data_IF_578414948126
#
_entry.id   IF_578414948126
#
_cell.length_a   1.000
_cell.length_b   1.000
_cell.length_c   1.000
_cell.angle_alpha   90.00
_cell.angle_beta   90.00
_cell.angle_gamma   90.00
#
_symmetry.space_group_name_H-M   'P 1'
#
loop_
_entity.id
_entity.type
_entity.pdbx_description
1 polymer ?
#
# COMPACT_ATOMS: atom_id res chain seq x y z
N UNK A 1 -35.52 25.10 -69.71
CA UNK A 1 -34.88 25.62 -71.22
C UNK A 1 -34.02 24.17 -71.81
N UNK A 2 -34.02 23.88 -72.46
CA UNK A 2 -33.06 22.61 -73.02
C UNK A 2 -33.10 21.47 -71.91
N UNK A 3 -34.47 20.93 -71.78
CA UNK A 3 -34.67 19.85 -70.64
C UNK A 3 -33.96 19.78 -69.47
N UNK A 4 -33.88 21.18 -69.25
CA UNK A 4 -33.44 21.93 -67.90
C UNK A 4 -34.50 21.92 -66.92
N UNK A 5 -35.08 21.29 -65.68
CA UNK A 5 -35.79 22.04 -64.33
C UNK A 5 -34.73 22.70 -63.60
N UNK A 6 -35.65 23.60 -63.48
CA UNK A 6 -34.97 24.94 -62.63
C UNK A 6 -35.85 25.17 -61.32
N UNK A 7 -35.86 25.12 -59.87
CA UNK A 7 -36.44 25.20 -59.08
C UNK A 7 -36.58 26.89 -58.73
N UNK A 8 -37.65 27.33 -58.01
CA UNK A 8 -37.83 28.70 -57.22
C UNK A 8 -36.92 28.38 -56.45
N UNK A 9 -36.40 30.00 -56.18
CA UNK A 9 -35.40 30.08 -55.27
C UNK A 9 -36.08 31.48 -54.02
N UNK A 10 -36.07 30.90 -52.52
CA UNK A 10 -36.28 31.53 -51.49
C UNK A 10 -35.85 33.31 -51.82
N UNK A 11 -36.44 33.80 -50.58
CA UNK A 11 -35.73 35.45 -50.37
C UNK A 11 -34.24 35.69 -49.67
N UNK A 12 -33.51 34.14 -49.35
CA UNK A 12 -32.43 33.99 -49.41
C UNK A 12 -31.22 33.80 -50.24
N UNK A 13 -32.31 33.01 -51.67
CA UNK A 13 -31.12 33.12 -52.36
C UNK A 13 -31.06 31.35 -52.51
N UNK A 14 -32.27 30.46 -51.73
CA UNK A 14 -31.76 28.97 -51.87
C UNK A 14 -33.09 28.07 -52.72
N UNK A 15 -32.76 27.05 -53.22
CA UNK A 15 -33.69 26.80 -54.18
C UNK A 15 -34.90 26.10 -52.87
N UNK A 16 -35.77 26.29 -53.33
CA UNK A 16 -37.22 25.74 -52.66
C UNK A 16 -37.26 24.56 -52.97
N UNK A 17 -37.33 23.38 -51.79
CA UNK A 17 -38.00 22.30 -51.39
C UNK A 17 -39.27 22.15 -50.86
N UNK A 18 -40.37 21.19 -51.40
CA UNK A 18 -41.36 20.62 -50.93
C UNK A 18 -41.43 19.61 -50.17
N UNK A 19 -41.41 19.83 -48.97
CA UNK A 19 -41.80 18.07 -47.99
C UNK A 19 -43.23 17.97 -48.26
N UNK A 20 -43.12 16.99 -47.51
CA UNK A 20 -44.32 15.72 -48.00
C UNK A 20 -45.23 16.23 -47.08
N UNK A 21 -45.16 17.08 -46.39
CA UNK A 21 -46.29 17.80 -45.49
C UNK A 21 -46.51 19.08 -46.19
N UNK A 22 -46.53 19.39 -47.74
CA UNK A 22 -46.40 19.90 -48.11
C UNK A 22 -46.18 22.00 -48.23
N UNK A 23 -45.18 21.91 -47.05
CA UNK A 23 -44.40 22.79 -46.85
C UNK A 23 -43.24 22.87 -47.48
N UNK A 24 -43.32 24.61 -48.22
CA UNK A 24 -41.67 24.67 -49.13
C UNK A 24 -40.51 25.66 -48.11
N UNK A 25 -39.60 24.89 -47.90
CA UNK A 25 -38.39 25.40 -47.19
C UNK A 25 -36.97 26.10 -48.08
N UNK A 26 -36.04 26.92 -48.03
CA UNK A 26 -35.01 26.49 -48.59
C UNK A 26 -34.51 25.66 -48.00
N UNK A 27 -33.49 24.82 -49.32
CA UNK A 27 -32.49 23.82 -49.36
C UNK A 27 -31.05 24.34 -49.17
N UNK A 28 -30.21 24.83 -47.92
CA UNK A 28 -28.93 24.48 -47.92
C UNK A 28 -28.19 23.68 -48.23
N UNK A 29 -28.06 22.49 -49.32
CA UNK A 29 -27.14 21.26 -49.36
C UNK A 29 -25.69 21.78 -48.91
N UNK A 30 -24.96 22.20 -48.93
CA UNK A 30 -23.68 22.79 -48.35
C UNK A 30 -24.28 22.65 -46.52
N UNK A 31 -24.98 22.96 -46.52
CA UNK A 31 -24.99 23.34 -44.61
C UNK A 31 -25.89 21.55 -44.59
N UNK A 32 -26.71 21.00 -45.37
CA UNK A 32 -26.86 19.52 -44.83
C UNK A 32 -25.90 18.59 -45.33
N UNK A 33 -24.95 18.67 -46.19
CA UNK A 33 -23.73 18.06 -46.34
C UNK A 33 -23.22 17.86 -45.36
N UNK A 34 -22.10 19.27 -44.60
CA UNK A 34 -21.75 19.66 -43.38
C UNK A 34 -22.51 18.48 -41.88
N UNK A 35 -23.86 18.57 -42.02
CA UNK A 35 -24.73 18.17 -40.43
C UNK A 35 -24.94 16.59 -40.89
N UNK A 36 -24.43 15.98 -41.94
CA UNK A 36 -24.20 14.75 -42.01
C UNK A 36 -23.11 14.11 -41.59
N UNK A 37 -21.97 14.99 -41.98
CA UNK A 37 -20.65 15.01 -42.04
C UNK A 37 -20.14 14.72 -40.71
N UNK A 38 -20.65 15.53 -39.53
CA UNK A 38 -20.69 15.99 -37.81
C UNK A 38 -21.63 14.93 -37.60
N UNK A 39 -22.84 14.54 -38.18
CA UNK A 39 -23.61 13.33 -37.37
C UNK A 39 -23.00 11.89 -37.56
N UNK A 40 -22.48 11.45 -38.73
CA UNK A 40 -21.42 10.36 -39.13
C UNK A 40 -20.14 10.47 -38.08
N UNK A 41 -19.93 11.45 -37.86
CA UNK A 41 -18.42 11.55 -37.28
C UNK A 41 -18.66 11.42 -35.50
N UNK A 42 -20.03 11.81 -35.08
CA UNK A 42 -20.52 11.60 -33.90
C UNK A 42 -20.98 10.03 -33.66
N UNK A 43 -22.02 9.56 -34.32
CA UNK A 43 -21.86 8.13 -34.73
C UNK A 43 -20.93 7.20 -34.43
N UNK A 44 -19.84 7.27 -35.22
CA UNK A 44 -18.41 6.37 -35.04
C UNK A 44 -18.19 6.83 -33.77
N UNK A 45 -17.82 8.00 -33.20
CA UNK A 45 -17.07 8.14 -31.92
C UNK A 45 -17.98 7.58 -30.41
N UNK A 46 -19.65 7.60 -30.56
CA UNK A 46 -20.10 6.97 -29.83
C UNK A 46 -20.12 5.13 -29.99
N UNK A 47 -19.71 4.74 -31.44
CA UNK A 47 -19.53 3.13 -31.49
C UNK A 47 -18.20 3.23 -30.96
N UNK A 48 -16.89 3.76 -31.33
CA UNK A 48 -16.27 3.43 -30.82
C UNK A 48 -16.05 3.78 -29.39
N UNK A 49 -16.22 4.51 -28.39
CA UNK A 49 -16.21 5.09 -27.17
C UNK A 49 -17.02 3.82 -26.52
N UNK A 50 -18.21 2.84 -27.02
CA UNK A 50 -19.06 1.90 -26.51
C UNK A 50 -18.40 0.64 -26.96
N UNK A 51 -17.60 0.30 -27.31
CA UNK A 51 -16.42 -0.81 -27.59
C UNK A 51 -15.36 -0.51 -27.27
N UNK A 52 -14.95 0.43 -26.32
CA UNK A 52 -13.49 0.74 -25.73
C UNK A 52 -14.11 0.38 -23.95
N UNK A 53 -15.52 1.07 -23.53
CA UNK A 53 -16.50 0.85 -22.58
C UNK A 53 -16.50 -0.79 -22.33
N UNK A 54 -17.08 -1.47 -23.21
CA UNK A 54 -17.33 -2.88 -23.34
C UNK A 54 -15.80 -3.78 -23.01
N UNK A 55 -14.75 -3.18 -23.39
CA UNK A 55 -13.61 -4.05 -23.83
C UNK A 55 -13.05 -4.03 -22.32
N UNK A 56 -13.12 -2.42 -21.75
CA UNK A 56 -12.84 -2.25 -20.35
C UNK A 56 -13.77 -3.23 -19.13
N UNK A 57 -15.34 -3.49 -19.41
CA UNK A 57 -16.27 -4.37 -19.08
C UNK A 57 -15.59 -5.95 -18.92
N UNK A 58 -15.38 -5.81 -19.92
CA UNK A 58 -14.98 -7.66 -20.23
C UNK A 58 -13.54 -7.82 -19.04
N UNK A 59 -12.87 -7.15 -18.58
CA UNK A 59 -11.95 -7.50 -17.73
C UNK A 59 -12.34 -7.99 -16.35
N UNK A 60 -13.27 -7.63 -15.88
CA UNK A 60 -14.38 -7.45 -14.95
C UNK A 60 -15.51 -8.68 -15.09
N UNK A 61 -15.43 -9.30 -15.89
CA UNK A 61 -16.36 -10.57 -16.65
C UNK A 61 -16.33 -12.16 -15.61
N UNK A 62 -15.48 -11.88 -15.49
CA UNK A 62 -15.03 -12.81 -13.60
C UNK A 62 -15.49 -12.32 -12.07
N UNK A 63 -16.17 -11.24 -12.33
CA UNK A 63 -16.64 -11.09 -11.00
C UNK A 63 -18.18 -10.68 -10.85
N UNK A 64 -18.62 -11.35 -10.45
CA UNK A 64 -20.44 -11.79 -10.09
C UNK A 64 -20.50 -10.72 -9.25
N UNK A 65 -20.08 -10.76 -8.28
CA UNK A 65 -20.31 -9.39 -7.05
C UNK A 65 -19.18 -8.48 -7.06
N UNK A 66 -19.40 -7.27 -7.86
CA UNK A 66 -18.52 -6.24 -7.39
C UNK A 66 -18.44 -5.65 -5.83
N UNK A 67 -19.71 -6.01 -5.42
CA UNK A 67 -19.79 -5.52 -4.13
C UNK A 67 -19.14 -6.55 -3.56
N UNK A 68 -18.90 -8.09 -3.20
CA UNK A 68 -18.38 -8.24 -2.57
C UNK A 68 -17.04 -8.63 -2.66
N UNK A 69 -16.85 -8.13 -4.50
CA UNK A 69 -15.06 -7.92 -4.61
C UNK A 69 -14.39 -6.66 -3.91
N UNK A 70 -15.19 -5.89 -3.82
CA UNK A 70 -14.78 -4.73 -3.14
C UNK A 70 -14.65 -5.15 -1.43
N UNK A 71 -15.70 -5.49 -0.98
CA UNK A 71 -15.74 -6.25 0.67
C UNK A 71 -14.25 -6.78 0.80
N UNK A 72 -14.05 -7.95 0.18
CA UNK A 72 -12.94 -8.60 0.37
C UNK A 72 -11.32 -7.92 0.02
N UNK A 73 -11.37 -7.04 -0.73
CA UNK A 73 -10.45 -6.06 -0.93
C UNK A 73 -10.10 -5.22 0.20
N UNK A 74 -11.11 -4.89 0.75
CA UNK A 74 -11.24 -4.35 2.15
C UNK A 74 -10.66 -5.13 3.01
N UNK A 75 -11.04 -6.12 3.40
CA UNK A 75 -10.69 -7.24 4.32
C UNK A 75 -9.44 -7.52 4.62
N UNK A 76 -8.73 -7.63 3.13
CA UNK A 76 -7.46 -8.30 2.41
C UNK A 76 -6.57 -7.24 3.00
N UNK A 77 -6.91 -5.87 2.87
CA UNK A 77 -5.83 -4.33 3.03
C UNK A 77 -6.07 -4.46 4.80
N UNK A 78 -7.07 -4.93 5.39
CA UNK A 78 -6.93 -5.18 7.06
C UNK A 78 -6.11 -6.35 7.55
N UNK A 79 -6.21 -7.17 6.78
CA UNK A 79 -4.93 -8.49 7.24
C UNK A 79 -3.98 -7.95 7.37
N UNK A 80 -3.44 -6.86 5.77
CA UNK A 80 -2.06 -6.77 5.79
C UNK A 80 -1.75 -6.07 6.70
N UNK A 81 -2.45 -4.50 6.77
CA UNK A 81 -2.17 -4.17 8.00
C UNK A 81 -2.13 -4.59 9.61
N UNK A 82 -2.78 -5.95 9.61
CA UNK A 82 -2.34 -6.45 11.32
C UNK A 82 -1.17 -7.21 11.03
N UNK A 83 -0.80 -7.95 9.42
CA UNK A 83 0.62 -8.52 9.88
C UNK A 83 1.76 -7.38 10.34
N UNK A 84 1.46 -6.08 9.35
CA UNK A 84 2.51 -5.18 9.74
C UNK A 84 2.66 -4.98 11.30
N UNK A 85 1.48 -4.80 11.99
CA UNK A 85 1.34 -4.30 13.34
C UNK A 85 1.71 -5.56 14.35
N UNK A 86 1.86 -6.73 13.41
CA UNK A 86 1.66 -8.33 14.64
C UNK A 86 3.81 -7.96 13.97
N UNK A 87 4.00 -7.86 13.26
CA UNK A 87 5.72 -8.31 12.65
C UNK A 87 6.21 -7.30 13.70
N UNK A 88 5.95 -5.93 13.81
CA UNK A 88 6.36 -5.24 14.88
C UNK A 88 6.22 -5.27 16.06
N UNK A 89 5.24 -5.79 16.62
CA UNK A 89 5.09 -6.39 17.84
C UNK A 89 6.07 -7.86 18.51
N UNK A 90 6.25 -8.15 17.11
CA UNK A 90 7.43 -9.53 17.58
C UNK A 90 8.50 -9.03 17.60
N UNK A 91 9.02 -7.83 16.69
CA UNK A 91 10.57 -7.51 17.08
C UNK A 91 10.55 -6.78 18.21
N UNK A 92 9.77 -6.17 18.93
CA UNK A 92 9.74 -5.88 19.91
C UNK A 92 9.92 -6.61 21.66
N UNK A 93 9.43 -7.74 21.39
CA UNK A 93 9.18 -8.86 22.14
C UNK A 93 10.75 -9.56 21.52
N UNK A 94 10.96 -9.70 20.86
CA UNK A 94 12.79 -10.04 20.36
C UNK A 94 13.63 -9.08 21.40
N UNK A 95 13.58 -7.72 21.20
CA UNK A 95 14.27 -6.37 21.76
C UNK A 95 14.34 -6.70 23.18
N UNK A 96 12.92 -6.73 23.80
CA UNK A 96 12.84 -6.99 24.91
C UNK A 96 13.33 -8.47 25.66
N UNK A 97 13.07 -9.54 24.84
CA UNK A 97 13.71 -10.81 25.47
C UNK A 97 15.15 -10.27 25.50
N UNK A 98 16.18 -10.12 24.47
CA UNK A 98 17.16 -9.56 24.07
C UNK A 98 17.98 -9.02 25.13
N UNK A 99 17.38 -7.49 25.54
CA UNK A 99 17.42 -7.23 26.88
C UNK A 99 17.50 -7.33 28.04
N UNK A 100 16.39 -8.09 28.27
CA UNK A 100 16.21 -9.12 29.76
C UNK A 100 17.27 -10.01 29.73
N UNK A 101 17.54 -10.66 28.68
CA UNK A 101 18.33 -12.01 28.74
C UNK A 101 20.15 -11.19 29.23
N UNK A 102 20.32 -9.83 28.81
CA UNK A 102 21.42 -9.64 28.46
C UNK A 102 22.05 -8.62 30.17
N UNK A 103 20.49 -8.34 30.94
CA UNK A 103 20.59 -7.82 31.88
C UNK A 103 20.89 -9.10 32.76
N UNK A 104 20.01 -10.21 32.91
CA UNK A 104 20.40 -11.34 33.38
C UNK A 104 22.01 -11.73 33.23
N UNK A 105 22.48 -11.79 31.95
CA UNK A 105 24.02 -12.57 31.40
C UNK A 105 24.63 -11.85 32.81
N UNK A 106 24.58 -10.15 32.69
CA UNK A 106 25.47 -9.14 33.33
C UNK A 106 25.45 -9.42 35.16
N UNK A 107 23.93 -9.61 34.95
CA UNK A 107 23.77 -9.74 37.04
C UNK A 107 24.82 -10.77 37.28
N UNK A 108 24.30 -12.54 36.87
CA UNK A 108 25.49 -13.75 36.77
C UNK A 108 26.64 -13.25 36.59
N UNK A 109 27.04 -12.67 35.21
CA UNK A 109 28.35 -12.47 35.31
C UNK A 109 29.33 -11.48 36.77
N UNK A 110 28.94 -10.10 37.11
CA UNK A 110 28.48 -9.52 38.40
C UNK A 110 28.37 -10.45 39.71
N UNK A 111 27.44 -11.72 40.13
CA UNK A 111 27.49 -12.55 41.31
C UNK A 111 29.02 -13.32 41.28
N UNK A 112 29.31 -14.09 39.77
CA UNK A 112 30.01 -14.85 39.54
C UNK A 112 31.68 -14.23 40.05
N UNK A 113 31.78 -12.84 39.75
CA UNK A 113 33.04 -12.37 39.77
C UNK A 113 32.98 -12.21 41.45
N UNK A 114 31.50 -11.76 42.15
CA UNK A 114 31.82 -11.04 43.67
C UNK A 114 31.97 -12.55 44.35
N UNK A 115 31.88 -14.11 43.81
CA UNK A 115 31.88 -15.20 44.13
C UNK A 115 33.20 -15.55 44.89
N UNK A 116 34.02 -15.26 42.86
CA UNK A 116 35.13 -15.70 42.86
C UNK A 116 36.31 -14.86 43.61
N UNK A 117 35.95 -13.25 43.86
CA UNK A 117 36.58 -12.72 45.12
C UNK A 117 36.66 -12.57 46.20
N UNK A 118 35.16 -13.50 46.82
CA UNK A 118 34.82 -14.32 48.12
C UNK A 118 35.49 -15.29 48.30
N UNK A 119 36.11 -15.86 47.09
CA UNK A 119 36.36 -17.35 47.20
C UNK A 119 38.29 -16.97 47.14
N UNK A 120 38.36 -16.30 46.62
CA UNK A 120 40.21 -15.56 46.67
C UNK A 120 40.30 -15.40 48.19
N UNK A 121 39.38 -14.25 48.88
CA UNK A 121 39.88 -13.65 50.28
C UNK A 121 39.56 -14.90 51.45
N UNK A 122 38.60 -15.81 50.92
CA UNK A 122 38.48 -16.62 51.80
C UNK A 122 39.64 -18.03 51.97
N UNK A 123 40.13 -18.35 50.36
CA UNK A 123 41.76 -19.36 50.07
C UNK A 123 42.46 -18.84 50.76
N UNK A 124 42.82 -16.92 50.37
CA UNK A 124 44.11 -16.27 51.22
C UNK A 124 43.71 -16.16 52.87
N UNK A 125 42.73 -15.86 53.05
CA UNK A 125 42.00 -16.27 54.94
C UNK A 125 42.33 -17.75 55.56
N UNK A 126 42.21 -18.08 54.72
CA UNK A 126 42.33 -19.41 55.23
C UNK A 126 44.11 -20.22 55.22
N UNK A 127 44.61 -19.67 53.96
CA UNK A 127 45.94 -20.38 53.62
C UNK A 127 46.58 -19.31 54.93
N UNK A 128 46.22 -18.31 55.26
CA UNK A 128 47.14 -17.54 56.19
C UNK A 128 46.88 -17.92 57.78
N UNK A 129 45.55 -18.01 57.87
CA UNK A 129 44.90 -18.58 59.28
C UNK A 129 45.72 -20.02 59.44
N UNK A 130 45.67 -20.65 58.48
CA UNK A 130 46.42 -22.35 58.65
C UNK A 130 47.72 -22.38 58.27
N UNK A 131 48.86 -21.39 58.35
CA UNK A 131 50.10 -21.55 58.03
C UNK A 131 50.51 -21.15 59.46
N UNK A 132 51.89 -22.50 59.68
CA UNK A 132 52.50 -22.78 60.87
C UNK A 132 53.61 -21.67 60.74
N UNK A 133 53.66 -21.01 59.85
CA UNK A 133 54.88 -20.21 59.64
C UNK A 133 54.84 -19.06 59.82
N UNK A 134 53.75 -18.54 59.62
CA UNK A 134 53.10 -17.19 59.96
C UNK A 134 52.75 -16.94 61.29
N UNK A 135 52.12 -17.97 62.10
CA UNK A 135 51.47 -18.14 63.53
C UNK A 135 52.77 -18.12 64.44
N UNK A 136 53.85 -18.63 63.71
CA UNK A 136 55.20 -18.41 64.90
C UNK A 136 56.56 -17.51 64.56
N UNK A 137 55.79 -16.83 63.73
CA UNK A 137 56.98 -15.83 63.44
C UNK A 137 56.99 -13.66 63.45
N UNK A 138 54.88 -13.78 62.88
CA UNK A 138 54.49 -12.68 63.17
C UNK A 138 53.55 -12.51 64.07
N UNK A 139 54.18 -11.62 65.48
CA UNK A 139 52.98 -11.64 66.26
C UNK A 139 52.31 -10.34 65.61
N UNK A 140 51.41 -10.27 65.38
CA UNK A 140 49.76 -9.15 65.39
C UNK A 140 48.52 -9.86 65.61
N UNK A 141 47.74 -9.49 66.56
CA UNK A 141 46.75 -9.66 67.48
C UNK A 141 45.64 -9.81 65.91
N UNK A 142 44.38 -11.14 66.24
CA UNK A 142 43.69 -11.56 65.42
C UNK A 142 42.88 -10.13 64.71
N UNK A 143 42.64 -9.15 65.40
CA UNK A 143 41.89 -8.15 65.34
C UNK A 143 42.16 -7.05 64.54
N UNK A 144 43.01 -7.01 63.64
CA UNK A 144 43.81 -6.27 63.01
C UNK A 144 44.37 -6.72 61.65
N UNK A 145 43.78 -7.56 61.51
CA UNK A 145 43.35 -8.14 59.86
C UNK A 145 42.00 -8.28 59.59
#
# INVERSE_FOLDING_TARGET
>A
INGKQYAEIDTAGLPVYVHDDGKEIGFDAPLATKKITELNGEAKNHRLAKEAAEEKLAKFAAIEDPKKAIEALEMLSKIDQKKLLDAGQVDQVKAEITKNFQQQLDEEKQRSQMLETQLYDSMIGGSFAGSKYIADKIAIPADLL
#
